data_IF_892204711965
#
_entry.id   IF_892204711965
#
_cell.length_a   1.000
_cell.length_b   1.000
_cell.length_c   1.000
_cell.angle_alpha   90.00
_cell.angle_beta   90.00
_cell.angle_gamma   90.00
#
_symmetry.space_group_name_H-M   'P 1'
#
loop_
_entity.id
_entity.type
_entity.pdbx_description
1 polymer ?
#
# COMPACT_ATOMS: atom_id res chain seq x y z
N UNK A 1 1.59 -8.73 -12.80
CA UNK A 1 0.88 -8.62 -11.36
C UNK A 1 -0.78 -8.89 -11.65
N UNK A 2 -0.44 -10.62 -10.53
CA UNK A 2 -1.93 -11.15 -10.59
C UNK A 2 -3.36 -10.54 -9.51
N UNK A 3 -2.87 -10.05 -8.97
CA UNK A 3 -3.71 -9.08 -8.13
C UNK A 3 -4.24 -9.90 -6.87
N UNK A 4 -3.65 -10.80 -6.51
CA UNK A 4 -3.80 -11.66 -5.21
C UNK A 4 -3.01 -10.92 -4.22
N UNK A 5 -1.95 -9.96 -3.74
CA UNK A 5 -1.67 -8.96 -3.33
C UNK A 5 -2.36 -8.73 -1.76
N UNK A 6 -4.28 -8.17 -2.62
CA UNK A 6 -4.94 -7.75 -1.29
C UNK A 6 -5.32 -9.16 -0.58
N UNK A 7 -5.22 -10.06 -1.22
CA UNK A 7 -6.21 -11.82 -0.19
C UNK A 7 -4.98 -11.86 0.82
N UNK A 8 -3.46 -11.75 -0.08
CA UNK A 8 -2.70 -12.28 0.83
C UNK A 8 -2.20 -12.00 1.99
N UNK A 9 -2.01 -10.41 1.73
CA UNK A 9 -1.79 -9.13 2.79
C UNK A 9 -3.06 -8.94 4.06
N UNK A 10 -4.30 -9.62 3.70
CA UNK A 10 -5.47 -9.55 4.38
C UNK A 10 -5.18 -10.57 5.22
N UNK A 11 -4.79 -11.89 4.74
CA UNK A 11 -4.76 -13.06 5.53
C UNK A 11 -3.52 -12.80 6.56
N UNK A 12 -2.58 -12.23 6.05
CA UNK A 12 -1.39 -11.65 7.05
C UNK A 12 -1.89 -10.93 8.14
N UNK A 13 -2.53 -9.73 7.83
CA UNK A 13 -3.12 -8.77 9.03
C UNK A 13 -3.82 -9.60 10.21
N UNK A 14 -4.74 -10.99 9.69
CA UNK A 14 -5.57 -11.77 10.37
C UNK A 14 -4.81 -12.37 11.67
N UNK A 15 -3.45 -13.11 11.09
CA UNK A 15 -2.53 -14.18 11.21
C UNK A 15 -1.87 -13.00 12.46
N UNK A 16 -1.41 -12.00 12.22
CA UNK A 16 -0.37 -11.33 12.97
C UNK A 16 -1.52 -10.61 13.79
N UNK A 17 -2.54 -9.88 13.57
CA UNK A 17 -3.30 -9.99 14.90
C UNK A 17 -4.23 -11.00 15.97
N UNK A 18 -4.13 -12.48 15.42
CA UNK A 18 -4.51 -13.47 16.10
C UNK A 18 -3.07 -13.75 16.99
N UNK A 19 -1.83 -13.33 16.63
CA UNK A 19 -0.61 -14.27 17.27
C UNK A 19 -0.11 -12.65 17.96
N UNK A 20 -0.71 -11.64 18.19
CA UNK A 20 -0.58 -10.59 19.08
C UNK A 20 -1.70 -10.64 19.73
N UNK A 21 -3.31 -10.92 19.99
CA UNK A 21 -3.72 -11.63 20.91
C UNK A 21 -3.57 -12.47 21.69
N UNK A 22 -3.17 -13.44 21.17
CA UNK A 22 -2.40 -14.60 22.12
C UNK A 22 -1.23 -14.01 22.71
N UNK A 23 -0.24 -13.74 22.36
CA UNK A 23 0.55 -12.95 23.19
C UNK A 23 0.58 -12.02 23.58
N UNK A 24 0.53 -10.74 24.42
CA UNK A 24 0.53 -9.85 24.12
C UNK A 24 1.57 -9.01 24.84
N UNK A 25 2.02 -9.63 25.47
CA UNK A 25 3.53 -9.12 26.44
C UNK A 25 4.63 -9.37 25.78
N UNK A 26 4.53 -10.09 24.68
CA UNK A 26 5.88 -9.90 23.16
C UNK A 26 5.25 -8.94 22.35
N UNK A 27 4.78 -8.17 22.35
CA UNK A 27 3.78 -7.61 21.19
C UNK A 27 4.42 -6.38 21.86
N UNK A 28 4.20 -5.89 23.06
CA UNK A 28 3.76 -4.92 24.02
C UNK A 28 2.36 -3.98 23.48
N UNK A 29 3.20 -2.65 23.51
CA UNK A 29 1.94 -1.37 22.72
C UNK A 29 1.91 -1.33 21.42
N UNK A 30 2.86 -2.21 20.52
CA UNK A 30 2.74 -1.84 19.33
C UNK A 30 1.78 -2.01 18.18
N UNK A 31 1.02 -1.25 17.30
CA UNK A 31 0.24 -1.51 16.43
C UNK A 31 0.54 -3.04 15.32
N UNK A 32 -0.28 -3.57 14.80
CA UNK A 32 0.19 -4.57 13.67
C UNK A 32 0.81 -4.03 12.63
N UNK A 33 1.77 -4.69 11.91
CA UNK A 33 2.65 -3.85 10.53
C UNK A 33 1.72 -3.49 9.35
N UNK A 34 1.71 -2.54 8.52
CA UNK A 34 0.77 -2.21 7.81
C UNK A 34 0.84 -3.33 6.77
N UNK A 35 -0.30 -3.71 6.47
CA UNK A 35 -0.76 -4.54 5.50
C UNK A 35 -1.39 -3.97 4.73
N UNK A 36 -1.93 -3.14 4.34
CA UNK A 36 -2.68 -2.47 2.78
C UNK A 36 -1.73 -2.94 1.59
N UNK A 37 -2.33 -3.00 0.71
CA UNK A 37 -1.93 -3.27 -0.56
C UNK A 37 -1.65 -2.16 -1.44
N UNK A 38 -0.41 -1.95 -1.76
CA UNK A 38 -0.14 -0.59 -2.42
C UNK A 38 -0.38 -0.78 -4.11
N UNK A 39 -1.07 0.32 -4.31
CA UNK A 39 -1.15 0.80 -5.39
C UNK A 39 -0.24 0.32 -6.96
N UNK A 40 -0.29 0.16 -8.29
CA UNK A 40 0.44 -0.61 -8.78
C UNK A 40 1.47 0.77 -9.08
N UNK A 41 2.47 0.42 -9.21
CA UNK A 41 3.81 1.16 -9.86
C UNK A 41 4.98 0.73 -10.93
N UNK A 42 4.88 1.86 -11.99
CA UNK A 42 5.56 1.06 -13.12
C UNK A 42 6.74 2.07 -12.73
N UNK A 43 7.79 1.20 -13.24
CA UNK A 43 9.39 1.82 -13.11
C UNK A 43 10.07 2.33 -14.01
N UNK A 44 8.84 3.38 -14.95
CA UNK A 44 9.07 4.45 -15.54
C UNK A 44 7.54 4.74 -16.09
N UNK A 45 6.79 5.69 -15.08
CA UNK A 45 5.75 6.68 -14.59
C UNK A 45 5.23 7.36 -16.20
N UNK A 46 4.28 7.01 -16.57
CA UNK A 46 3.14 7.49 -17.95
C UNK A 46 3.61 8.87 -17.86
N UNK A 47 4.81 10.35 -18.67
CA UNK A 47 4.92 11.10 -18.73
C UNK A 47 2.83 11.59 -19.09
N UNK A 48 3.18 12.58 -18.14
CA UNK A 48 1.79 13.34 -17.65
C UNK A 48 1.65 14.43 -18.44
N UNK A 49 0.63 14.57 -19.60
CA UNK A 49 0.39 15.27 -20.18
C UNK A 49 0.57 16.45 -20.21
N UNK A 50 1.71 17.41 -20.98
CA UNK A 50 1.49 18.69 -20.13
C UNK A 50 0.61 19.41 -21.06
N UNK A 51 -0.55 20.04 -20.37
CA UNK A 51 -1.61 20.93 -20.77
C UNK A 51 -0.58 21.96 -21.60
N UNK A 52 -0.95 22.34 -22.92
CA UNK A 52 -0.04 23.69 -23.23
C UNK A 52 -0.76 24.36 -22.59
N UNK A 53 -0.07 25.19 -22.08
CA UNK A 53 -0.71 26.77 -21.70
C UNK A 53 0.05 27.56 -22.99
N UNK A 54 -1.25 27.79 -23.55
CA UNK A 54 -1.23 28.76 -24.58
C UNK A 54 -0.94 30.17 -24.04
N UNK A 55 0.28 30.45 -24.56
CA UNK A 55 0.97 31.93 -24.53
C UNK A 55 0.37 32.88 -25.50
N UNK A 56 -0.54 33.70 -25.20
CA UNK A 56 -0.80 34.66 -26.56
C UNK A 56 0.06 35.63 -26.09
N UNK A 57 0.69 35.87 -27.48
CA UNK A 57 1.63 37.41 -27.12
C UNK A 57 0.75 38.28 -27.59
N UNK A 58 0.80 39.21 -26.68
CA UNK A 58 0.53 40.50 -27.24
C UNK A 58 1.46 41.71 -27.84
#
# INVERSE_FOLDING_TARGET
HTGQDKAILAKRKERIEAAKAANPDRWGNREVRNCTPVGPITLNPEKQPTKQVEKRAA
#
